data_IF_989053085077
#
_entry.id   IF_989053085077
#
_cell.length_a   1.000
_cell.length_b   1.000
_cell.length_c   1.000
_cell.angle_alpha   90.00
_cell.angle_beta   90.00
_cell.angle_gamma   90.00
#
_symmetry.space_group_name_H-M   'P 1'
#
loop_
_entity.id
_entity.type
_entity.pdbx_description
1 polymer ?
#
# COMPACT_ATOMS: atom_id res chain seq x y z
N UNK A 1 -4.20 -9.94 -21.65
CA UNK A 1 -5.48 -9.28 -20.69
C UNK A 1 -6.66 -9.49 -20.55
N UNK A 2 -7.35 -9.47 -21.35
CA UNK A 2 -9.07 -9.96 -21.83
C UNK A 2 -9.28 -11.35 -20.96
N UNK A 3 -8.30 -12.45 -21.16
CA UNK A 3 -8.17 -13.80 -20.43
C UNK A 3 -8.69 -13.48 -19.16
N UNK A 4 -7.70 -12.83 -18.73
CA UNK A 4 -7.77 -12.30 -17.08
C UNK A 4 -8.07 -12.17 -16.71
N UNK A 5 -9.10 -10.78 -16.98
CA UNK A 5 -10.08 -9.91 -16.78
C UNK A 5 -11.58 -10.64 -16.95
N UNK A 6 -11.61 -11.96 -17.75
CA UNK A 6 -13.22 -12.24 -17.91
C UNK A 6 -12.56 -13.82 -17.25
N UNK A 7 -12.23 -13.64 -16.19
CA UNK A 7 -12.08 -14.58 -15.32
C UNK A 7 -11.76 -16.32 -15.83
N UNK A 8 -10.61 -16.03 -16.78
CA UNK A 8 -9.66 -16.85 -17.60
C UNK A 8 -10.20 -17.60 -19.06
N UNK A 9 -11.45 -16.98 -18.92
CA UNK A 9 -12.93 -17.74 -19.98
C UNK A 9 -12.29 -16.82 -21.57
N UNK A 10 -11.86 -17.88 -22.29
CA UNK A 10 -11.45 -17.66 -23.87
C UNK A 10 -13.05 -16.82 -24.31
N UNK A 11 -13.97 -17.68 -24.33
CA UNK A 11 -14.99 -17.05 -24.89
C UNK A 11 -15.80 -15.98 -24.62
N UNK A 12 -15.57 -15.56 -23.22
CA UNK A 12 -15.94 -14.72 -22.84
C UNK A 12 -15.30 -13.45 -23.39
N UNK A 13 -13.59 -13.63 -23.04
CA UNK A 13 -12.67 -12.50 -23.27
C UNK A 13 -12.88 -12.35 -24.91
N UNK A 14 -13.40 -13.32 -25.81
CA UNK A 14 -13.55 -13.43 -27.32
C UNK A 14 -14.67 -12.02 -27.37
N UNK A 15 -16.03 -12.45 -26.80
CA UNK A 15 -16.86 -11.47 -26.63
C UNK A 15 -16.76 -10.15 -26.03
N UNK A 16 -16.12 -9.76 -24.91
CA UNK A 16 -15.19 -8.62 -24.84
C UNK A 16 -14.63 -7.88 -25.85
N UNK A 17 -13.93 -8.03 -26.91
CA UNK A 17 -12.77 -8.12 -27.93
C UNK A 17 -13.91 -8.01 -29.32
N UNK A 18 -14.77 -8.49 -29.23
CA UNK A 18 -15.69 -8.44 -30.35
C UNK A 18 -14.91 -9.38 -31.06
N UNK A 19 -14.52 -10.49 -31.48
CA UNK A 19 -13.66 -11.17 -32.18
C UNK A 19 -14.31 -12.60 -31.53
N UNK A 20 -13.72 -13.91 -32.47
CA UNK A 20 -13.57 -15.29 -31.98
C UNK A 20 -13.12 -15.56 -31.21
N UNK A 21 -13.67 -16.90 -30.38
CA UNK A 21 -12.96 -17.62 -29.62
C UNK A 21 -11.74 -18.29 -30.03
N UNK A 22 -11.62 -18.88 -31.58
CA UNK A 22 -10.45 -19.21 -32.24
C UNK A 22 -9.49 -18.29 -32.30
N UNK A 23 -9.78 -17.33 -32.44
CA UNK A 23 -8.97 -15.97 -32.44
C UNK A 23 -7.86 -15.48 -31.53
N UNK A 24 -8.64 -15.98 -30.12
CA UNK A 24 -8.09 -15.40 -28.96
C UNK A 24 -7.09 -16.24 -28.72
N UNK A 25 -7.59 -17.64 -29.16
CA UNK A 25 -6.74 -19.16 -28.44
C UNK A 25 -5.57 -19.18 -29.65
N UNK A 26 -5.90 -18.45 -30.68
CA UNK A 26 -4.68 -18.77 -31.95
C UNK A 26 -3.84 -17.68 -31.66
N UNK A 27 -4.36 -16.39 -30.63
CA UNK A 27 -2.85 -14.82 -30.55
C UNK A 27 -2.07 -15.57 -29.39
N UNK A 28 -2.90 -16.13 -28.30
CA UNK A 28 -1.93 -16.64 -26.94
C UNK A 28 -1.46 -18.00 -27.55
N UNK A 29 -1.71 -18.95 -28.52
CA UNK A 29 -0.42 -19.70 -29.09
C UNK A 29 0.92 -19.23 -30.07
N UNK A 30 0.09 -18.08 -30.83
CA UNK A 30 1.33 -17.53 -31.14
C UNK A 30 2.36 -16.62 -30.26
N UNK A 31 1.94 -15.84 -28.90
CA UNK A 31 2.45 -15.42 -28.32
C UNK A 31 4.00 -16.55 -27.59
N UNK A 32 2.80 -17.52 -26.95
CA UNK A 32 3.43 -18.59 -26.45
C UNK A 32 4.86 -19.51 -27.60
N UNK A 33 4.64 -19.36 -28.40
CA UNK A 33 5.14 -19.93 -29.28
C UNK A 33 6.51 -18.56 -29.45
N UNK A 34 5.96 -17.37 -29.86
CA UNK A 34 7.05 -16.61 -30.43
C UNK A 34 8.05 -16.64 -29.01
N UNK A 35 7.81 -16.55 -27.72
CA UNK A 35 8.38 -16.56 -26.80
C UNK A 35 9.15 -17.80 -25.60
N UNK A 36 8.58 -18.61 -26.36
CA UNK A 36 8.97 -20.14 -26.35
C UNK A 36 8.83 -20.52 -24.76
N UNK A 37 7.38 -19.39 -24.36
CA UNK A 37 7.05 -19.94 -22.94
C UNK A 37 5.39 -20.40 -22.79
N UNK A 38 4.97 -20.83 -21.87
CA UNK A 38 3.51 -21.41 -21.57
C UNK A 38 3.33 -20.12 -20.75
N UNK A 39 1.82 -18.95 -21.35
CA UNK A 39 1.38 -18.38 -20.66
C UNK A 39 0.12 -18.94 -19.75
N UNK A 40 -0.52 -20.24 -20.21
CA UNK A 40 -2.13 -20.44 -19.94
C UNK A 40 -1.64 -22.00 -19.64
N UNK A 41 -2.00 -22.95 -18.47
CA UNK A 41 -2.04 -24.42 -18.33
C UNK A 41 -3.69 -24.54 -18.35
N UNK A 42 -3.71 -25.43 -19.07
CA UNK A 42 -5.15 -26.22 -19.13
C UNK A 42 -5.64 -27.07 -18.12
N UNK A 43 -6.27 -26.79 -17.10
CA UNK A 43 -6.76 -27.59 -16.34
C UNK A 43 -8.88 -28.28 -16.42
N UNK A 44 -8.10 -28.81 -17.06
CA UNK A 44 -9.65 -29.75 -17.55
C UNK A 44 -10.32 -28.86 -18.44
N UNK A 45 -11.28 -27.93 -18.43
CA UNK A 45 -12.19 -26.62 -19.09
C UNK A 45 -11.66 -25.53 -18.70
N UNK A 46 -10.81 -25.93 -17.97
CA UNK A 46 -10.27 -24.02 -17.50
C UNK A 46 -9.08 -23.93 -17.92
N UNK A 47 -8.87 -22.19 -18.46
CA UNK A 47 -7.36 -21.97 -18.15
C UNK A 47 -6.80 -21.38 -16.80
N UNK A 48 -5.71 -21.48 -16.68
CA UNK A 48 -5.16 -21.13 -15.38
C UNK A 48 -3.59 -20.21 -15.92
N UNK A 49 -3.46 -19.35 -15.34
CA UNK A 49 -2.28 -18.22 -15.70
C UNK A 49 -0.64 -19.03 -15.07
N UNK A 50 -0.18 -19.30 -15.54
CA UNK A 50 1.32 -19.49 -15.44
C UNK A 50 1.88 -18.17 -14.54
N UNK A 51 3.27 -18.49 -14.45
CA UNK A 51 4.28 -17.55 -13.54
C UNK A 51 4.68 -16.92 -14.00
N UNK A 52 5.00 -17.52 -15.60
CA UNK A 52 5.51 -16.43 -17.09
C UNK A 52 4.30 -16.00 -17.79
N UNK A 53 3.14 -16.59 -17.24
CA UNK A 53 2.37 -15.71 -17.69
C UNK A 53 1.58 -14.24 -16.94
N UNK A 54 2.10 -14.81 -15.29
CA UNK A 54 1.83 -13.79 -14.63
C UNK A 54 2.79 -12.11 -14.92
N UNK A 55 3.85 -12.80 -15.62
CA UNK A 55 4.87 -11.61 -15.32
C UNK A 55 4.72 -11.10 -17.10
N UNK A 56 4.09 -11.79 -17.77
CA UNK A 56 3.72 -11.40 -19.21
C UNK A 56 2.83 -10.23 -19.07
N UNK A 57 1.77 -11.24 -18.33
CA UNK A 57 0.54 -10.04 -18.10
C UNK A 57 1.02 -8.65 -17.66
N UNK A 58 1.87 -8.52 -16.58
CA UNK A 58 2.42 -7.11 -16.19
C UNK A 58 2.74 -6.52 -17.28
N UNK A 59 3.66 -6.88 -18.14
CA UNK A 59 3.90 -6.41 -19.29
C UNK A 59 3.25 -5.80 -20.43
N UNK A 60 2.09 -6.77 -20.84
CA UNK A 60 0.73 -6.40 -21.71
C UNK A 60 -0.11 -5.70 -21.09
N UNK A 61 -0.37 -5.26 -19.70
CA UNK A 61 -1.06 -4.42 -19.17
C UNK A 61 -0.21 -3.20 -19.06
N UNK A 62 0.70 -3.19 -18.95
CA UNK A 62 1.79 -2.00 -18.91
C UNK A 62 1.69 -0.92 -20.87
N UNK A 63 2.06 -1.91 -21.42
CA UNK A 63 1.92 -1.64 -22.73
C UNK A 63 0.45 -1.21 -23.48
N UNK A 64 -0.48 -1.55 -22.68
CA UNK A 64 -2.23 -1.63 -23.47
C UNK A 64 -2.16 -0.20 -22.78
N UNK A 65 -1.60 0.26 -21.57
CA UNK A 65 -2.09 1.32 -20.90
C UNK A 65 -1.71 2.39 -21.72
N UNK A 66 -0.35 2.45 -22.06
CA UNK A 66 0.65 3.36 -22.47
C UNK A 66 0.27 3.55 -23.94
N UNK A 67 -0.54 2.57 -24.49
CA UNK A 67 -1.01 2.85 -26.07
C UNK A 67 -2.21 3.75 -26.07
N UNK A 68 -3.23 3.43 -24.52
CA UNK A 68 -4.61 3.84 -24.57
C UNK A 68 -4.19 5.53 -24.00
N UNK A 69 -3.22 5.70 -23.31
CA UNK A 69 -2.67 7.12 -23.14
C UNK A 69 -2.08 7.63 -24.20
N UNK A 70 -1.70 7.52 -24.94
CA UNK A 70 -0.74 8.02 -26.35
C UNK A 70 -2.33 8.09 -27.22
N UNK A 71 -3.05 7.56 -27.42
CA UNK A 71 -4.14 7.44 -28.26
C UNK A 71 -5.17 8.67 -27.59
N UNK A 72 -5.26 8.52 -26.22
CA UNK A 72 -5.98 9.39 -25.55
C UNK A 72 -5.58 10.73 -25.90
N UNK A 73 -3.87 11.19 -25.86
CA UNK A 73 -3.31 12.43 -25.40
C UNK A 73 -3.04 12.78 -26.98
N UNK A 74 -3.05 12.43 -27.92
CA UNK A 74 -3.34 12.72 -29.40
C UNK A 74 -5.08 13.11 -29.97
N UNK A 75 -6.09 12.26 -29.05
CA UNK A 75 -7.06 12.67 -29.55
C UNK A 75 -7.66 13.94 -28.69
N UNK A 76 -7.45 14.50 -27.51
CA UNK A 76 -7.39 15.65 -26.59
C UNK A 76 -6.03 16.17 -26.80
N UNK A 77 -5.63 16.76 -27.83
CA UNK A 77 -4.31 17.47 -27.85
C UNK A 77 -4.52 18.66 -26.43
N UNK A 78 -5.65 19.43 -25.94
CA UNK A 78 -5.76 20.16 -24.94
C UNK A 78 -6.11 19.05 -23.54
N UNK A 79 -5.69 17.91 -23.55
CA UNK A 79 -6.31 16.76 -22.74
C UNK A 79 -5.64 17.15 -20.89
N UNK A 80 -6.45 17.11 -20.37
CA UNK A 80 -6.21 17.11 -18.48
C UNK A 80 -5.51 15.90 -18.84
N UNK A 81 -4.43 15.86 -18.22
CA UNK A 81 -3.55 14.53 -17.79
C UNK A 81 -4.69 13.84 -16.30
N UNK A 82 -4.18 12.63 -16.32
CA UNK A 82 -4.38 11.98 -14.85
C UNK A 82 -3.58 11.62 -14.38
N UNK A 83 -3.21 12.07 -13.07
CA UNK A 83 -2.41 10.87 -12.31
C UNK A 83 -3.11 10.33 -10.93
N UNK A 84 -2.78 9.00 -11.08
CA UNK A 84 -3.42 8.26 -10.29
C UNK A 84 -2.21 7.27 -8.92
N UNK A 85 -2.56 8.28 -7.73
CA UNK A 85 -1.87 8.16 -6.55
C UNK A 85 -1.98 7.62 -5.41
N UNK A 86 -1.40 6.45 -4.62
CA UNK A 86 -1.95 5.28 -4.19
C UNK A 86 -1.00 6.55 -2.88
N UNK A 87 -1.77 6.20 -1.58
CA UNK A 87 -0.93 6.63 -0.32
C UNK A 87 -1.57 5.51 1.36
N UNK A 88 -0.24 5.02 1.92
CA UNK A 88 -1.02 4.38 3.01
C UNK A 88 -2.39 5.48 4.12
N UNK A 89 -2.56 4.72 5.05
CA UNK A 89 -3.73 5.27 5.59
C UNK A 89 -3.22 6.54 6.58
N UNK A 90 -1.96 6.56 7.40
CA UNK A 90 -1.54 7.78 7.58
C UNK A 90 -1.13 9.13 6.78
N UNK A 91 -0.41 8.93 5.96
CA UNK A 91 0.02 9.68 4.61
C UNK A 91 -1.59 10.32 3.66
N UNK A 92 -2.06 9.49 3.78
CA UNK A 92 -3.23 9.48 2.88
C UNK A 92 -4.18 10.31 3.94
N UNK A 93 -4.64 10.13 5.15
CA UNK A 93 -5.00 10.92 6.68
C UNK A 93 -4.66 12.45 6.76
N UNK A 94 -3.38 12.30 6.63
CA UNK A 94 -2.64 13.70 7.58
C UNK A 94 -1.96 14.68 6.28
N UNK A 95 -1.42 13.61 5.16
CA UNK A 95 -0.64 14.54 4.87
C UNK A 95 -1.49 15.07 3.39
N UNK A 96 -1.64 13.84 2.42
CA UNK A 96 -2.12 13.73 1.36
C UNK A 96 -3.18 14.99 0.46
N UNK A 97 -4.12 15.49 1.44
CA UNK A 97 -5.37 16.02 0.85
C UNK A 97 -4.44 17.59 0.58
N UNK A 98 -3.51 18.01 1.75
CA UNK A 98 -2.77 19.12 1.97
C UNK A 98 -1.68 19.30 0.22
N UNK A 99 -1.01 18.24 -0.20
CA UNK A 99 0.29 17.89 -1.36
C UNK A 99 -1.42 18.03 -2.57
N UNK A 100 -2.00 17.21 -2.34
CA UNK A 100 -3.22 17.31 -4.24
C UNK A 100 -3.94 18.66 -3.91
N UNK A 101 -3.97 19.20 -2.84
CA UNK A 101 -4.30 20.98 -2.85
C UNK A 101 -3.24 21.71 -3.26
N UNK A 102 -2.01 21.42 -2.82
CA UNK A 102 -1.14 22.30 -3.52
C UNK A 102 -0.68 22.12 -4.87
N UNK A 103 -0.77 20.92 -5.58
CA UNK A 103 -0.28 20.54 -6.89
C UNK A 103 -1.56 21.07 -7.67
N UNK A 104 -3.03 21.13 -7.18
CA UNK A 104 -3.80 21.74 -8.01
C UNK A 104 -3.57 23.41 -8.32
N UNK A 105 -3.07 23.89 -7.32
CA UNK A 105 -2.51 25.60 -7.35
C UNK A 105 -1.34 25.35 -8.40
N UNK A 106 -0.54 24.24 -8.57
CA UNK A 106 0.57 24.51 -9.59
C UNK A 106 -0.14 23.74 -11.10
N UNK A 107 -0.70 22.87 -11.01
CA UNK A 107 -0.85 22.01 -12.33
C UNK A 107 -2.59 21.79 -12.07
N UNK A 108 -3.39 22.83 -12.30
CA UNK A 108 -4.85 22.88 -12.16
C UNK A 108 -5.57 22.13 -13.11
N UNK A 109 -5.35 21.56 -14.67
CA UNK A 109 -5.71 21.43 -15.08
C UNK A 109 -5.43 19.06 -15.39
N UNK A 110 -4.43 18.99 -14.73
CA UNK A 110 -4.48 17.66 -14.32
C UNK A 110 -5.36 17.01 -13.31
N UNK A 111 -6.31 15.56 -13.34
CA UNK A 111 -7.05 14.97 -12.58
C UNK A 111 -6.51 14.13 -12.00
N UNK A 112 -6.16 14.30 -10.61
CA UNK A 112 -5.84 13.49 -9.28
C UNK A 112 -6.74 12.76 -8.64
N UNK A 113 -6.49 11.39 -8.95
CA UNK A 113 -7.28 10.34 -8.60
C UNK A 113 -6.42 9.25 -7.40
N UNK A 114 -7.00 9.41 -6.06
CA UNK A 114 -6.18 8.94 -5.21
C UNK A 114 -7.17 7.54 -4.68
N UNK A 115 -6.23 6.80 -4.30
CA UNK A 115 -6.48 5.15 -3.22
C UNK A 115 -5.95 5.44 -2.39
N UNK A 116 -6.30 5.09 -1.08
CA UNK A 116 -6.09 4.81 0.27
C UNK A 116 -6.17 3.48 0.42
N UNK A 117 -5.27 2.91 0.77
CA UNK A 117 -5.10 1.35 1.23
C UNK A 117 -3.45 1.19 2.08
N UNK A 118 -3.31 -0.14 2.57
CA UNK A 118 -2.28 -0.48 3.09
C UNK A 118 -1.14 -0.80 2.30
N UNK A 119 0.31 -0.57 2.65
CA UNK A 119 1.61 -0.19 2.02
C UNK A 119 1.93 -1.47 0.58
N UNK A 120 1.61 -2.38 1.62
CA UNK A 120 1.43 -3.56 0.59
C UNK A 120 1.26 -3.88 -0.30
N UNK A 121 -0.56 -3.35 -0.49
CA UNK A 121 -1.69 -3.60 -1.53
C UNK A 121 -1.11 -2.57 -2.66
N UNK A 122 -0.72 -1.29 -1.94
CA UNK A 122 -0.75 -0.31 -3.15
C UNK A 122 0.80 -0.93 -3.90
N UNK A 123 1.91 -1.26 -3.28
CA UNK A 123 3.20 -1.98 -3.98
C UNK A 123 2.38 -2.86 -4.99
N UNK A 124 1.30 -3.70 -4.91
CA UNK A 124 0.77 -4.12 -6.04
C UNK A 124 0.19 -3.85 -6.81
N UNK A 125 -0.44 -2.79 -6.50
CA UNK A 125 -1.55 -2.10 -7.45
C UNK A 125 -0.26 -0.57 -8.37
N UNK A 126 0.96 -0.36 -7.49
CA UNK A 126 2.33 0.05 -8.90
C UNK A 126 2.58 -1.09 -9.68
N UNK A 127 3.30 -2.44 -9.41
CA UNK A 127 3.73 -3.28 -10.18
C UNK A 127 2.20 -4.07 -11.36
N UNK A 128 1.35 -3.41 -10.95
CA UNK A 128 -0.35 -3.63 -11.73
C UNK A 128 -0.40 -2.71 -12.72
N UNK A 129 0.22 -1.52 -12.43
CA UNK A 129 -0.03 -0.51 -13.10
C UNK A 129 -0.89 0.59 -12.78
N UNK A 130 -1.89 0.24 -12.31
CA UNK A 130 -3.39 0.60 -11.48
C UNK A 130 -3.02 1.89 -10.55
N UNK A 131 -1.36 2.25 -10.47
CA UNK A 131 -1.36 3.73 -9.90
C UNK A 131 -0.24 3.96 -10.37
N UNK A 132 0.25 5.23 -10.91
CA UNK A 132 1.44 5.95 -11.49
C UNK A 132 2.44 5.99 -10.37
N UNK A 133 2.20 6.69 -8.70
CA UNK A 133 2.77 6.63 -7.78
C UNK A 133 2.14 6.45 -6.22
N UNK A 134 2.84 6.04 -5.41
CA UNK A 134 2.09 5.76 -4.00
C UNK A 134 3.40 6.46 -3.11
N UNK A 135 2.55 6.98 -2.14
CA UNK A 135 3.17 7.33 -0.82
C UNK A 135 3.17 6.31 0.49
N UNK A 136 4.28 5.85 0.40
CA UNK A 136 4.02 4.87 1.73
C UNK A 136 4.93 4.84 3.08
N UNK A 137 4.69 3.99 3.87
CA UNK A 137 5.21 3.68 5.12
C UNK A 137 6.60 2.66 5.11
N UNK A 138 7.69 3.30 5.30
CA UNK A 138 8.54 2.15 4.97
C UNK A 138 9.62 1.34 3.54
N UNK A 139 10.20 0.78 3.67
CA UNK A 139 10.64 0.60 2.29
C UNK A 139 9.86 -0.79 1.22
N UNK A 140 9.93 -0.70 -0.24
CA UNK A 140 9.51 -1.86 -1.06
C UNK A 140 10.79 -2.52 -0.95
N UNK A 141 10.58 -4.10 -0.94
CA UNK A 141 11.75 -4.88 -1.35
C UNK A 141 11.50 -5.36 -2.57
N UNK A 142 10.36 -4.78 -3.37
CA UNK A 142 10.66 -5.26 -4.79
C UNK A 142 11.41 -4.65 -5.56
N UNK A 143 12.68 -5.43 -6.66
CA UNK A 143 13.16 -4.85 -7.31
C UNK A 143 12.67 -4.01 -8.79
N UNK A 144 11.72 -4.01 -9.01
CA UNK A 144 11.01 -3.29 -10.08
C UNK A 144 10.18 -2.06 -9.66
N UNK A 145 10.25 -2.11 -8.07
CA UNK A 145 9.97 -0.83 -7.57
C UNK A 145 10.97 -0.05 -6.72
N UNK A 146 11.11 1.62 -7.70
CA UNK A 146 11.93 2.37 -6.90
C UNK A 146 11.32 2.97 -5.78
N UNK A 147 12.30 3.24 -4.29
CA UNK A 147 11.58 3.85 -3.49
C UNK A 147 12.58 4.88 -2.93
N UNK A 148 11.93 6.22 -3.12
CA UNK A 148 12.78 7.82 -2.82
C UNK A 148 12.16 7.98 -1.29
N UNK A 149 12.87 8.06 -0.40
CA UNK A 149 12.91 8.38 1.12
C UNK A 149 12.65 9.86 0.77
N UNK A 150 11.27 10.47 1.30
CA UNK A 150 11.08 12.04 1.13
C UNK A 150 10.93 12.88 2.91
N UNK A 151 10.27 11.99 3.65
CA UNK A 151 10.56 12.62 5.75
C UNK A 151 10.53 11.42 6.21
N UNK A 152 11.03 11.37 7.34
CA UNK A 152 10.94 10.86 8.16
C UNK A 152 9.78 11.23 9.55
N UNK A 153 9.63 10.11 9.81
CA UNK A 153 8.34 10.32 11.12
C UNK A 153 8.65 9.00 12.05
N UNK A 154 7.60 9.80 12.96
CA UNK A 154 8.24 8.56 14.35
C UNK A 154 6.51 7.92 14.67
N UNK A 155 6.50 6.84 15.26
CA UNK A 155 5.55 5.95 16.39
C UNK A 155 5.98 6.12 18.08
N UNK A 156 4.82 6.70 18.55
CA UNK A 156 4.85 6.72 19.96
C UNK A 156 4.00 5.49 20.45
N UNK A 157 4.56 5.06 21.90
CA UNK A 157 3.90 4.24 22.64
C UNK A 157 2.58 4.95 23.26
N UNK A 158 1.65 4.73 23.08
CA UNK A 158 0.18 5.35 23.90
C UNK A 158 -0.34 4.31 24.93
N UNK A 159 -0.95 4.57 25.72
CA UNK A 159 -1.64 4.14 26.98
C UNK A 159 -2.82 4.89 27.00
N UNK A 160 -3.76 4.93 28.10
CA UNK A 160 -4.89 5.11 28.89
C UNK A 160 -4.31 6.35 30.10
N UNK A 161 -4.91 6.81 30.67
CA UNK A 161 -4.70 8.15 31.33
C UNK A 161 -4.62 7.84 32.96
N UNK A 162 -5.52 6.62 32.78
CA UNK A 162 -5.99 6.16 34.24
C UNK A 162 -4.32 4.64 34.39
N UNK A 163 -3.50 4.41 33.76
CA UNK A 163 -2.61 3.71 33.63
C UNK A 163 -1.53 3.50 34.91
N UNK A 164 -1.44 5.15 35.25
CA UNK A 164 -0.80 5.43 36.26
C UNK A 164 0.76 6.08 35.57
N UNK A 165 0.92 5.76 34.68
CA UNK A 165 2.04 6.12 34.04
C UNK A 165 2.38 7.75 33.62
N UNK A 166 2.89 8.47 33.84
CA UNK A 166 3.23 9.80 33.24
C UNK A 166 3.25 10.32 31.78
N UNK A 167 2.63 11.06 31.34
CA UNK A 167 3.00 11.70 30.01
C UNK A 167 4.50 11.61 29.77
N UNK A 168 5.38 11.05 28.73
CA UNK A 168 6.41 11.25 28.61
C UNK A 168 7.28 10.28 29.65
N UNK A 169 6.50 9.48 30.13
CA UNK A 169 7.68 8.54 31.40
C UNK A 169 8.56 7.69 30.65
N UNK A 170 9.78 7.39 31.20
CA UNK A 170 10.43 6.30 30.59
C UNK A 170 9.88 5.04 31.47
N UNK A 171 9.58 3.85 30.35
CA UNK A 171 9.32 2.64 31.10
C UNK A 171 10.33 1.89 30.69
N UNK A 172 10.89 0.27 31.46
CA UNK A 172 11.96 -0.85 31.26
C UNK A 172 11.05 -1.43 30.09
N UNK A 173 11.66 -2.24 29.54
CA UNK A 173 11.36 -2.85 28.45
C UNK A 173 10.60 -4.68 28.74
N UNK A 174 11.15 -4.65 30.12
CA UNK A 174 10.10 -5.44 30.82
C UNK A 174 8.73 -4.97 31.21
N UNK A 175 8.89 -4.14 31.47
CA UNK A 175 7.14 -3.62 32.10
C UNK A 175 6.52 -3.47 30.85
N UNK A 176 7.34 -3.01 29.70
CA UNK A 176 6.59 -3.05 28.25
C UNK A 176 6.27 -4.18 27.53
N UNK A 177 6.92 -5.17 27.44
CA UNK A 177 6.55 -6.53 26.76
C UNK A 177 5.67 -7.17 27.94
N UNK A 178 4.85 -7.04 28.80
CA UNK A 178 4.04 -7.50 29.89
C UNK A 178 2.75 -6.58 29.05
N UNK A 179 2.81 -6.29 28.58
CA UNK A 179 1.38 -5.00 28.34
C UNK A 179 0.42 -5.94 27.81
N UNK A 180 -0.74 -5.63 27.24
CA UNK A 180 -1.59 -6.16 26.56
C UNK A 180 -1.56 -4.81 24.60
N UNK A 181 -1.26 -5.83 23.90
CA UNK A 181 -0.98 -4.71 22.61
C UNK A 181 -1.89 -4.80 21.55
N UNK A 182 -2.57 -3.67 21.30
CA UNK A 182 -3.50 -2.95 20.41
C UNK A 182 -2.67 -2.71 18.83
N UNK A 183 -2.44 -3.11 18.39
CA UNK A 183 -1.70 -3.33 17.01
C UNK A 183 -2.29 -3.02 16.07
N UNK A 184 -2.02 -2.27 14.57
CA UNK A 184 -1.85 -2.42 13.15
C UNK A 184 -2.18 -3.92 12.98
N UNK A 185 -2.81 -4.34 11.77
CA UNK A 185 -2.55 -4.95 11.17
C UNK A 185 -1.53 -5.41 10.01
N UNK A 186 -1.14 -7.18 9.53
CA UNK A 186 -0.49 -6.97 9.44
C UNK A 186 -0.25 -6.86 7.65
N UNK A 187 0.94 -6.44 6.63
CA UNK A 187 1.06 -5.64 5.64
C UNK A 187 1.13 -4.32 6.19
N UNK A 188 0.66 -3.45 7.36
CA UNK A 188 0.63 -1.92 7.46
C UNK A 188 2.31 -1.65 8.06
N UNK A 189 2.65 -0.57 7.55
CA UNK A 189 3.96 0.20 7.66
C UNK A 189 4.05 0.60 9.14
N UNK A 190 2.93 0.87 9.84
CA UNK A 190 3.02 0.67 11.01
C UNK A 190 3.56 -0.07 11.93
N UNK A 191 2.89 -1.37 11.51
CA UNK A 191 2.93 -2.57 12.39
C UNK A 191 4.63 -3.15 11.79
N UNK A 192 4.89 -3.49 10.71
CA UNK A 192 6.30 -3.29 10.35
C UNK A 192 6.91 -2.55 10.51
N UNK A 193 7.49 -1.65 11.38
CA UNK A 193 8.47 -0.66 12.42
C UNK A 193 7.96 -1.33 13.67
N UNK A 194 6.76 -1.45 13.99
CA UNK A 194 6.79 -2.14 15.22
C UNK A 194 7.49 -3.66 15.18
N UNK A 195 7.46 -4.50 14.64
CA UNK A 195 7.76 -5.94 14.56
C UNK A 195 9.21 -5.81 14.31
N UNK A 196 9.44 -5.16 13.56
CA UNK A 196 10.93 -5.11 13.42
C UNK A 196 12.02 -4.73 14.56
N UNK A 197 12.04 -3.84 15.10
CA UNK A 197 12.06 -2.91 16.87
C UNK A 197 11.90 -3.67 17.71
N UNK A 198 10.86 -4.97 17.95
CA UNK A 198 10.56 -5.64 18.63
C UNK A 198 11.65 -7.00 18.89
N UNK A 199 11.53 -7.10 17.64
CA UNK A 199 12.41 -8.80 16.77
C UNK A 199 13.55 -8.00 17.31
N UNK A 200 14.27 -6.93 16.47
CA UNK A 200 15.76 -6.78 17.25
C UNK A 200 16.05 -6.48 18.39
N UNK A 201 14.83 -6.31 19.41
CA UNK A 201 15.07 -6.17 20.74
C UNK A 201 14.84 -7.75 21.38
N UNK A 202 14.63 -8.73 20.38
CA UNK A 202 14.90 -9.86 21.12
C UNK A 202 13.08 -9.59 21.75
N UNK A 203 12.50 -9.32 21.72
CA UNK A 203 10.70 -9.40 21.84
C UNK A 203 10.28 -9.86 21.14
N UNK A 204 8.91 -10.52 21.43
CA UNK A 204 7.83 -11.34 20.77
C UNK A 204 6.47 -10.66 21.05
N UNK A 205 5.48 -9.99 20.24
CA UNK A 205 4.75 -9.45 21.13
C UNK A 205 3.38 -10.37 20.33
N UNK A 206 2.33 -10.90 20.62
CA UNK A 206 1.19 -11.03 20.30
C UNK A 206 0.38 -9.91 20.71
N UNK A 207 -0.44 -9.68 19.18
CA UNK A 207 -1.36 -8.29 19.90
C UNK A 207 -2.53 -8.86 20.69
N UNK A 208 -3.71 -8.21 21.34
CA UNK A 208 -5.04 -9.30 22.01
C UNK A 208 -5.58 -8.48 21.06
N UNK A 209 -5.57 -7.46 20.11
CA UNK A 209 -6.29 -6.90 19.44
C UNK A 209 -5.59 -6.23 17.99
N UNK A 210 -6.16 -6.76 16.63
CA UNK A 210 -5.17 -6.28 15.20
C UNK A 210 -6.45 -5.74 14.42
N UNK A 211 -5.94 -3.86 14.20
CA UNK A 211 -6.89 -3.31 13.33
C UNK A 211 -6.38 -2.52 12.62
N UNK A 212 -7.23 -2.59 11.19
CA UNK A 212 -6.51 -1.40 10.08
C UNK A 212 -7.04 -0.44 10.55
N UNK A 213 -7.82 -0.03 11.39
CA UNK A 213 -8.36 1.48 11.58
C UNK A 213 -7.33 1.92 13.08
N UNK A 214 -6.51 3.45 12.58
CA UNK A 214 -5.94 3.66 13.72
C UNK A 214 -6.66 4.56 14.86
N UNK A 215 -8.18 4.40 14.35
CA UNK A 215 -8.83 5.47 15.11
C UNK A 215 -9.44 4.22 16.45
N UNK A 216 -9.74 3.23 16.01
CA UNK A 216 -10.33 2.31 16.72
C UNK A 216 -9.02 1.62 17.62
N UNK A 217 -8.05 1.67 17.21
CA UNK A 217 -6.88 1.18 18.63
C UNK A 217 -6.54 2.57 19.31
N UNK A 218 -7.06 3.79 18.79
CA UNK A 218 -7.34 4.85 20.09
C UNK A 218 -8.24 4.66 20.77
N UNK A 219 -9.44 4.76 20.36
CA UNK A 219 -10.32 4.33 21.26
C UNK A 219 -10.03 3.09 21.95
N UNK A 220 -10.06 2.16 21.73
CA UNK A 220 -9.48 1.09 22.50
C UNK A 220 -8.28 1.29 23.48
N UNK A 221 -7.33 2.31 23.13
CA UNK A 221 -6.52 2.46 24.66
C UNK A 221 -6.80 3.60 25.36
N UNK A 222 -7.87 4.76 25.15
CA UNK A 222 -8.51 5.41 25.68
C UNK A 222 -9.70 4.86 26.39
N UNK A 223 -10.11 3.26 26.38
CA UNK A 223 -11.08 2.29 27.19
C UNK A 223 -10.21 1.94 28.09
N UNK A 224 -8.63 1.85 28.38
CA UNK A 224 -8.01 0.90 29.15
C UNK A 224 -7.44 -0.61 28.85
N UNK A 225 -7.80 -1.14 27.64
CA UNK A 225 -7.54 -2.13 26.93
C UNK A 225 -6.44 -3.07 26.63
N UNK A 226 -5.65 -2.13 26.53
CA UNK A 226 -4.18 -2.02 26.32
C UNK A 226 -3.26 -0.83 25.59
N UNK A 227 -1.98 -0.62 25.16
CA UNK A 227 -1.15 0.10 24.83
C UNK A 227 -1.11 -0.55 23.51
N UNK A 228 -0.67 1.01 22.66
CA UNK A 228 -0.67 0.65 21.16
C UNK A 228 0.59 1.29 20.50
N UNK A 229 1.27 1.05 19.83
CA UNK A 229 2.42 1.90 18.69
C UNK A 229 1.99 2.14 17.65
N UNK A 230 1.94 4.16 17.73
CA UNK A 230 1.07 4.05 16.61
C UNK A 230 1.80 6.01 16.25
N UNK A 231 1.38 6.06 14.55
CA UNK A 231 1.72 7.33 13.77
C UNK A 231 1.77 8.76 15.37
N UNK A 232 2.54 9.65 15.52
CA UNK A 232 2.58 10.56 16.29
C UNK A 232 2.01 11.42 15.75
N UNK A 233 1.91 11.86 14.80
CA UNK A 233 0.64 12.71 14.27
C UNK A 233 -0.84 12.22 14.45
N UNK A 234 -1.22 10.82 14.33
CA UNK A 234 -2.28 10.44 14.40
C UNK A 234 -3.13 10.48 15.91
N UNK A 235 -2.08 10.76 16.93
CA UNK A 235 -2.60 10.64 18.04
C UNK A 235 -2.59 11.78 18.79
N UNK A 236 -1.73 12.91 18.34
CA UNK A 236 -2.11 14.35 18.41
C UNK A 236 -3.72 15.01 19.18
N UNK A 237 -4.50 14.79 18.78
CA UNK A 237 -6.18 15.39 18.79
C UNK A 237 -6.03 15.12 20.34
N UNK A 238 -6.09 13.52 20.59
CA UNK A 238 -6.56 12.98 21.11
C UNK A 238 -5.92 13.08 22.77
N UNK A 239 -4.24 13.29 22.52
CA UNK A 239 -3.41 13.98 23.26
C UNK A 239 -3.59 15.09 23.87
N UNK A 240 -3.64 15.84 22.72
CA UNK A 240 -4.30 17.13 23.65
C UNK A 240 -5.21 17.33 24.45
N UNK A 241 -6.22 16.03 24.14
CA UNK A 241 -7.80 16.33 24.98
C UNK A 241 -7.29 15.85 26.17
N UNK A 242 -6.21 15.19 26.31
CA UNK A 242 -5.92 14.35 27.52
C UNK A 242 -6.61 12.95 27.76
N UNK A 243 -6.87 12.62 26.71
CA UNK A 243 -7.19 11.46 26.76
C UNK A 243 -6.74 10.41 26.59
N UNK A 244 -5.21 10.72 25.84
CA UNK A 244 -4.61 9.06 26.28
C UNK A 244 -3.07 9.84 26.62
N UNK A 245 -2.67 9.24 27.21
CA UNK A 245 -0.68 9.14 27.30
C UNK A 245 0.60 8.80 26.47
N UNK A 246 1.44 9.23 26.36
CA UNK A 246 2.88 9.06 25.50
C UNK A 246 3.25 8.29 26.78
N UNK A 247 4.00 6.87 26.53
CA UNK A 247 5.39 6.55 26.86
C UNK A 247 6.64 6.70 26.27
N UNK A 248 7.89 6.37 26.98
CA UNK A 248 9.04 5.91 25.82
C UNK A 248 9.41 4.80 26.70
N UNK A 249 9.82 4.09 25.61
CA UNK A 249 10.60 2.59 26.45
C UNK A 249 12.18 2.95 25.88
N UNK A 250 12.47 2.18 27.49
CA UNK A 250 14.24 2.14 27.28
C UNK A 250 14.79 1.72 26.13
N UNK A 251 15.69 2.22 25.48
CA UNK A 251 16.16 1.30 23.87
C UNK A 251 15.79 0.96 23.06
N UNK A 252 14.27 1.37 23.10
CA UNK A 252 13.38 1.49 21.87
C UNK A 252 12.82 2.90 20.81
N UNK A 253 13.65 2.52 19.90
CA UNK A 253 13.00 4.24 19.18
C UNK A 253 12.32 3.84 18.08
N UNK A 254 10.75 3.94 18.07
CA UNK A 254 10.02 3.52 16.74
C UNK A 254 9.96 4.67 15.47
N UNK A 255 11.35 4.12 14.79
CA UNK A 255 11.13 5.66 13.80
C UNK A 255 11.03 4.87 12.10
N UNK A 256 10.40 5.58 11.25
CA UNK A 256 10.24 5.16 10.05
C UNK A 256 10.70 6.09 9.24
N UNK A 257 11.03 6.44 7.66
CA UNK A 257 10.60 6.62 6.55
C UNK A 257 9.50 7.03 6.00
N UNK A 258 8.70 8.11 4.98
CA UNK A 258 8.18 8.03 4.28
C UNK A 258 8.89 8.02 3.09
N UNK A 259 8.38 7.18 2.13
CA UNK A 259 8.86 7.13 0.58
C UNK A 259 7.86 7.59 0.01
N UNK A 260 8.37 7.76 -1.21
CA UNK A 260 7.33 8.16 -2.75
C UNK A 260 7.81 6.41 -3.40
N UNK A 261 7.03 5.76 -3.90
CA UNK A 261 7.57 4.54 -4.98
C UNK A 261 6.89 4.94 -6.40
N UNK A 262 7.32 4.30 -7.13
CA UNK A 262 7.23 3.71 -8.45
C UNK A 262 7.62 2.58 -9.11
N UNK A 263 6.86 2.44 -10.38
CA UNK A 263 7.76 1.42 -11.08
C UNK A 263 8.73 1.61 -11.86
N UNK A 264 9.85 0.82 -11.81
CA UNK A 264 11.12 1.40 -12.16
C UNK A 264 11.89 2.27 -13.76
N UNK A 265 9.68 1.50 -14.48
CA UNK A 265 10.07 1.41 -16.27
C UNK A 265 9.07 2.78 -16.12
N UNK A 266 8.38 3.26 -15.22
CA UNK A 266 7.48 4.60 -15.02
C UNK A 266 8.32 6.02 -15.58
N UNK A 267 8.23 6.42 -16.51
CA UNK A 267 8.68 7.71 -17.24
C UNK A 267 7.85 8.95 -16.22
N UNK A 268 8.49 8.98 -15.40
CA UNK A 268 7.42 10.53 -14.45
C UNK A 268 8.08 12.14 -14.82
#
# INVERSE_FOLDING_TARGET
RAVCENGYNSTKAASALHITQPAVSLAIKEIEQYYGVQLFDRIGRRLQITSSGQHFLQYAIHISDLFSDMETGFRDWDAKGIIRIGASITIGSQFLPNYVKSFYEICPEIDVRVTIEQSERLEQKILANELDCALIEGISHNSNIVSEAYMQDYLSVICDTNKGWKDGQNIPIEVFQKQRFLLREKGSGTREVFDRVTTQAGIHIIPVWEAMSTTALINATINGLGISVLPNRMIIPSLKQGLISTVKVQDLIFSRNFYIIYHKDEFL
#
